data_IF_785692501742
#
_entry.id   IF_785692501742
#
_cell.length_a   1.000
_cell.length_b   1.000
_cell.length_c   1.000
_cell.angle_alpha   90.00
_cell.angle_beta   90.00
_cell.angle_gamma   90.00
#
_symmetry.space_group_name_H-M   'P 1'
#
loop_
_entity.id
_entity.type
_entity.pdbx_description
1 polymer ?
#
# COMPACT_ATOMS: atom_id res chain seq x y z
N UNK A 1 14.80 -11.93 1.54
CA UNK A 1 15.25 -13.02 2.10
C UNK A 1 15.73 -12.54 3.98
N UNK A 2 14.18 -12.60 4.20
CA UNK A 2 13.81 -12.43 5.61
C UNK A 2 12.93 -13.31 5.86
N UNK A 3 13.26 -14.00 6.36
CA UNK A 3 12.65 -15.97 6.63
C UNK A 3 11.72 -15.74 7.40
N UNK A 4 10.67 -15.03 7.37
CA UNK A 4 9.36 -15.43 8.25
C UNK A 4 9.18 -17.31 7.57
N UNK A 5 9.96 -18.17 7.96
CA UNK A 5 9.48 -19.76 7.98
C UNK A 5 8.00 -20.48 8.18
N UNK A 6 7.31 -19.28 9.06
CA UNK A 6 6.37 -20.24 10.03
C UNK A 6 5.00 -19.26 9.36
N UNK A 7 4.57 -20.09 8.45
CA UNK A 7 2.97 -19.46 7.90
C UNK A 7 1.76 -18.95 8.75
N UNK A 8 2.13 -19.36 9.81
CA UNK A 8 1.10 -19.28 11.12
C UNK A 8 1.70 -17.61 11.00
N UNK A 9 3.05 -17.02 11.67
CA UNK A 9 3.61 -16.17 11.97
C UNK A 9 3.01 -14.77 11.07
N UNK A 10 3.44 -15.35 9.27
CA UNK A 10 3.13 -14.81 8.61
C UNK A 10 1.92 -14.06 8.32
N UNK A 11 0.63 -14.84 8.66
CA UNK A 11 -0.67 -14.53 8.18
C UNK A 11 -1.15 -13.70 9.70
N UNK A 12 -0.76 -13.65 10.45
CA UNK A 12 -0.32 -13.32 12.35
C UNK A 12 -0.23 -11.17 12.19
N UNK A 13 1.05 -11.33 11.19
CA UNK A 13 1.51 -10.67 10.69
C UNK A 13 0.73 -9.43 9.89
N UNK A 14 0.34 -10.45 8.82
CA UNK A 14 -0.35 -9.41 7.94
C UNK A 14 -1.93 -9.00 8.01
N UNK A 15 -2.73 -9.72 9.74
CA UNK A 15 -3.44 -9.18 9.92
C UNK A 15 -3.15 -8.05 11.64
N UNK A 16 -2.22 -7.86 11.55
CA UNK A 16 -1.86 -7.34 13.25
C UNK A 16 -1.59 -6.17 13.18
N UNK A 17 -0.49 -5.85 11.57
CA UNK A 17 0.05 -4.60 11.40
C UNK A 17 -0.68 -3.97 11.34
N UNK A 18 -1.54 -3.77 9.71
CA UNK A 18 -2.82 -3.03 9.36
C UNK A 18 -3.83 -2.56 10.77
N UNK A 19 -4.04 -3.96 11.27
CA UNK A 19 -5.61 -3.53 12.14
C UNK A 19 -5.09 -2.85 13.29
N UNK A 20 -3.44 -3.31 14.25
CA UNK A 20 -3.50 -2.79 15.81
C UNK A 20 -2.25 -1.65 15.56
N UNK A 21 -1.27 -2.39 14.02
CA UNK A 21 0.16 -1.13 14.56
C UNK A 21 0.15 -0.16 13.70
N UNK A 22 -0.55 -0.06 12.51
CA UNK A 22 -0.41 1.68 12.14
C UNK A 22 -1.56 2.33 12.61
N UNK A 23 -3.17 2.06 13.23
CA UNK A 23 -3.81 2.84 14.37
C UNK A 23 -3.02 3.01 15.46
N UNK A 24 -1.86 2.28 16.33
CA UNK A 24 -1.07 2.84 17.32
C UNK A 24 -0.17 4.03 17.29
N UNK A 25 0.26 3.74 16.07
CA UNK A 25 1.26 4.69 15.23
C UNK A 25 0.98 5.76 14.79
N UNK A 26 -0.25 5.69 14.77
CA UNK A 26 -1.01 7.51 14.16
C UNK A 26 -1.74 7.95 15.70
N UNK A 27 -2.26 7.42 15.91
CA UNK A 27 -2.94 7.80 17.95
C UNK A 27 -1.65 8.23 18.86
N UNK A 28 -0.47 7.22 18.89
CA UNK A 28 0.65 7.77 19.29
C UNK A 28 1.90 8.90 18.77
N UNK A 29 1.54 9.04 17.42
CA UNK A 29 1.70 9.93 16.41
C UNK A 29 1.02 11.31 17.01
N UNK A 30 0.17 11.43 16.97
CA UNK A 30 -0.70 12.56 16.72
C UNK A 30 -0.78 12.92 18.27
N UNK A 31 -0.38 12.36 19.58
CA UNK A 31 -0.60 12.50 21.15
C UNK A 31 0.97 12.74 21.32
N UNK A 32 1.85 12.61 20.98
CA UNK A 32 2.97 13.14 21.34
C UNK A 32 3.93 14.43 20.39
N UNK A 33 3.53 14.17 19.26
CA UNK A 33 3.61 15.47 18.23
C UNK A 33 2.93 16.59 17.65
N UNK A 34 3.44 17.74 17.75
CA UNK A 34 2.26 18.94 17.69
C UNK A 34 2.33 19.04 16.11
N UNK A 35 1.02 20.12 15.63
CA UNK A 35 0.99 20.07 14.71
C UNK A 35 1.89 20.13 13.45
N UNK A 36 3.27 20.99 13.42
CA UNK A 36 4.26 20.85 13.02
C UNK A 36 5.29 18.93 12.11
N UNK A 37 5.20 18.38 12.87
CA UNK A 37 5.64 16.69 13.03
C UNK A 37 4.82 16.19 12.47
N UNK A 38 3.92 15.81 12.11
CA UNK A 38 2.81 14.74 10.94
C UNK A 38 3.83 14.19 9.80
N UNK A 39 4.87 14.85 9.21
CA UNK A 39 5.82 14.48 8.43
C UNK A 39 6.82 12.51 9.25
N UNK A 40 6.77 13.29 10.15
CA UNK A 40 7.51 12.07 11.06
C UNK A 40 7.04 10.85 10.96
N UNK A 41 5.17 11.11 11.40
CA UNK A 41 4.58 9.97 11.50
C UNK A 41 3.92 9.62 10.17
N UNK A 42 3.86 10.08 9.39
CA UNK A 42 3.50 9.76 7.67
C UNK A 42 4.92 9.61 7.25
N UNK A 43 5.84 9.55 7.58
CA UNK A 43 7.20 8.47 7.01
C UNK A 43 7.07 7.17 7.72
N UNK A 44 6.60 7.56 8.77
CA UNK A 44 6.81 5.75 9.50
C UNK A 44 5.41 4.97 9.53
N UNK A 45 4.24 5.39 9.05
CA UNK A 45 3.11 4.34 8.60
C UNK A 45 3.77 4.41 6.69
N UNK A 46 4.51 4.87 6.36
CA UNK A 46 5.35 4.57 4.53
C UNK A 46 5.97 3.51 4.95
N UNK A 47 6.59 3.68 6.03
CA UNK A 47 7.50 2.75 6.09
C UNK A 47 7.19 1.66 7.04
N UNK A 48 6.38 1.15 7.53
CA UNK A 48 5.94 -0.13 8.04
C UNK A 48 4.56 -0.11 7.11
N UNK A 49 4.16 0.45 6.10
CA UNK A 49 3.32 -0.02 4.96
C UNK A 49 4.08 -0.84 4.27
N UNK A 50 5.46 -0.41 3.72
CA UNK A 50 6.15 -1.03 2.68
C UNK A 50 6.78 -2.19 3.44
N UNK A 51 6.81 -2.46 4.66
CA UNK A 51 7.67 -3.70 4.98
C UNK A 51 6.03 -5.16 5.18
N UNK A 52 4.92 -4.71 5.75
CA UNK A 52 3.37 -5.55 4.99
C UNK A 52 3.89 -5.89 3.79
N UNK A 53 4.07 -4.99 3.15
CA UNK A 53 4.11 -5.31 1.14
C UNK A 53 5.13 -6.25 1.29
N UNK A 54 6.85 -6.01 1.62
CA UNK A 54 7.70 -7.32 1.76
C UNK A 54 7.23 -8.34 2.17
N UNK A 55 6.56 -8.63 3.30
CA UNK A 55 6.05 -10.01 4.09
C UNK A 55 5.29 -10.59 3.07
N UNK A 56 4.32 -9.77 2.41
CA UNK A 56 3.56 -9.99 1.75
C UNK A 56 3.86 -10.90 0.08
N UNK A 57 4.85 -10.26 -0.37
CA UNK A 57 5.29 -10.23 -1.62
C UNK A 57 6.80 -11.44 -1.91
N UNK A 58 7.00 -12.00 -0.82
CA UNK A 58 7.72 -12.94 -0.92
C UNK A 58 7.20 -14.32 -1.21
N UNK A 59 8.06 -14.58 -2.46
CA UNK A 59 7.90 -16.02 -3.30
C UNK A 59 6.66 -16.07 -4.58
N UNK A 60 6.26 -14.80 -5.13
CA UNK A 60 5.73 -15.33 -6.25
C UNK A 60 6.67 -14.67 -7.49
N UNK A 61 7.04 -15.82 -8.13
CA UNK A 61 7.29 -15.46 -9.82
C UNK A 61 6.95 -14.78 -10.34
N UNK A 62 6.83 -13.23 -10.11
CA UNK A 62 5.66 -12.49 -11.11
C UNK A 62 5.86 -12.83 -12.07
N UNK A 63 4.69 -13.42 -13.06
CA UNK A 63 5.19 -13.25 -14.65
C UNK A 63 5.38 -12.31 -15.06
N UNK A 64 5.62 -11.47 -16.00
CA UNK A 64 5.97 -10.11 -17.01
C UNK A 64 5.14 -9.89 -17.05
N UNK A 65 3.78 -10.75 -17.62
CA UNK A 65 2.50 -10.13 -17.71
C UNK A 65 1.86 -9.61 -16.75
N UNK A 66 1.82 -9.93 -15.44
CA UNK A 66 1.21 -9.37 -13.67
C UNK A 66 2.13 -7.88 -13.48
N UNK A 67 3.30 -7.74 -14.26
CA UNK A 67 3.70 -6.31 -13.85
C UNK A 67 3.24 -5.43 -14.96
N UNK A 68 3.42 -5.81 -15.87
CA UNK A 68 2.53 -5.22 -17.31
C UNK A 68 1.43 -4.87 -16.77
N UNK A 69 0.00 -5.23 -16.14
CA UNK A 69 -0.81 -5.37 -16.37
C UNK A 69 -1.08 -3.96 -15.06
N UNK A 70 -0.41 -4.44 -13.66
CA UNK A 70 -0.20 -3.27 -13.06
C UNK A 70 0.44 -2.34 -12.86
N UNK A 71 1.15 -2.20 -14.12
CA UNK A 71 1.76 -0.52 -14.55
C UNK A 71 0.79 -0.03 -15.34
N UNK A 72 0.04 -0.42 -15.95
CA UNK A 72 -1.00 0.11 -16.69
C UNK A 72 -2.29 0.83 -15.67
N UNK A 73 -2.80 -0.22 -14.70
CA UNK A 73 -3.30 0.00 -13.95
C UNK A 73 -2.94 0.57 -13.16
N UNK A 74 -1.52 0.95 -12.87
CA UNK A 74 -0.73 2.46 -12.21
C UNK A 74 -1.23 3.79 -12.59
N UNK A 75 -1.45 3.63 -14.70
CA UNK A 75 -1.31 4.50 -15.23
C UNK A 75 -2.87 5.38 -14.87
N UNK A 76 -3.71 4.37 -15.74
CA UNK A 76 -4.81 4.70 -15.74
C UNK A 76 -5.81 5.66 -14.83
N UNK A 77 -5.23 4.39 -12.85
CA UNK A 77 -5.47 5.45 -11.86
C UNK A 77 -5.04 6.59 -11.60
N UNK A 78 -3.97 6.83 -12.14
CA UNK A 78 -3.08 8.51 -11.87
C UNK A 78 -4.03 9.22 -13.04
N UNK A 79 -4.05 9.00 -13.83
CA UNK A 79 -4.97 9.53 -14.91
C UNK A 79 -6.66 10.23 -14.18
N UNK A 80 -6.99 9.29 -13.56
CA UNK A 80 -8.19 9.20 -13.44
C UNK A 80 -8.26 10.28 -12.62
N UNK A 81 -7.53 10.66 -11.55
CA UNK A 81 -7.60 11.59 -10.05
C UNK A 81 -7.81 12.94 -11.17
N UNK A 82 -7.15 13.24 -12.23
CA UNK A 82 -7.08 14.15 -12.84
C UNK A 82 -9.09 15.04 -13.17
N UNK A 83 -9.70 13.66 -12.88
CA UNK A 83 -11.04 14.20 -13.39
C UNK A 83 -12.00 14.91 -12.51
N UNK A 84 -12.45 16.08 -12.48
CA UNK A 84 -12.44 16.72 -11.06
C UNK A 84 -14.32 16.43 -10.59
N UNK A 85 -14.45 15.25 -11.25
CA UNK A 85 -16.11 14.64 -10.22
C UNK A 85 -15.69 13.13 -9.58
N UNK A 86 -14.87 12.57 -10.53
CA UNK A 86 -15.08 11.22 -10.12
C UNK A 86 -13.56 10.56 -10.09
N UNK A 87 -13.32 10.23 -8.97
CA UNK A 87 -11.62 9.60 -8.30
C UNK A 87 -11.77 7.90 -8.33
N UNK A 88 -11.50 7.70 -9.79
CA UNK A 88 -11.80 5.58 -9.65
C UNK A 88 -10.46 5.66 -9.22
N UNK A 89 -9.48 6.34 -8.39
CA UNK A 89 -8.60 5.58 -7.63
C UNK A 89 -8.76 4.04 -7.07
N UNK A 90 -9.67 4.70 -6.14
CA UNK A 90 -10.27 3.15 -5.03
C UNK A 90 -10.83 1.86 -5.77
N UNK A 91 -11.95 2.79 -6.82
CA UNK A 91 -12.16 1.84 -7.45
C UNK A 91 -11.20 0.53 -9.08
N UNK A 92 -10.06 1.61 -9.12
CA UNK A 92 -9.38 0.54 -9.86
C UNK A 92 -8.49 -0.33 -8.87
N UNK A 93 -8.11 0.22 -7.97
CA UNK A 93 -7.44 -0.35 -6.59
C UNK A 93 -7.79 -1.77 -6.27
N UNK A 94 -9.12 -1.85 -5.97
CA UNK A 94 -10.15 -2.75 -4.84
C UNK A 94 -10.32 -3.61 -6.22
N UNK A 95 -10.45 -3.69 -7.62
CA UNK A 95 -10.48 -4.35 -8.59
C UNK A 95 -9.19 -4.83 -8.98
N UNK A 96 -8.27 -4.46 -8.85
CA UNK A 96 -6.75 -5.01 -9.04
C UNK A 96 -6.34 -5.62 -8.05
N UNK A 97 -6.61 -5.30 -6.60
CA UNK A 97 -6.72 -6.52 -5.60
C UNK A 97 -7.24 -7.47 -5.84
N UNK A 98 -8.89 -7.42 -6.06
CA UNK A 98 -9.23 -8.89 -6.30
C UNK A 98 -8.92 -9.53 -7.86
N UNK A 99 -8.21 -9.12 -8.46
CA UNK A 99 -8.12 -10.16 -9.81
C UNK A 99 -6.91 -10.15 -9.88
N UNK A 100 -5.74 -9.30 -9.41
CA UNK A 100 -4.04 -9.77 -9.64
C UNK A 100 -3.92 -10.00 -8.30
N UNK A 101 -4.44 -10.21 -6.82
CA UNK A 101 -4.11 -10.12 -5.68
C UNK A 101 -4.06 -9.12 -4.69
N UNK A 102 -4.19 -9.03 -3.49
CA UNK A 102 -4.14 -7.47 -2.70
C UNK A 102 -2.72 -6.76 -2.93
N UNK A 103 -1.55 -7.38 -2.72
CA UNK A 103 -0.49 -6.98 -2.82
C UNK A 103 -0.34 -6.07 -4.48
N UNK A 104 -0.85 -6.76 -5.40
CA UNK A 104 -1.30 -5.60 -6.72
C UNK A 104 -1.77 -4.92 -6.48
N UNK A 105 -2.80 -4.75 -5.52
CA UNK A 105 -3.93 -3.98 -5.49
C UNK A 105 -3.14 -2.75 -4.56
N UNK A 106 -2.62 -2.73 -3.64
CA UNK A 106 -1.87 -2.31 -2.97
C UNK A 106 -0.75 -1.59 -4.06
N UNK A 107 -0.01 -2.03 -4.50
CA UNK A 107 1.08 -1.20 -5.41
C UNK A 107 0.07 -0.51 -6.33
N UNK A 108 -0.79 -0.48 -7.15
CA UNK A 108 -1.57 0.22 -7.47
C UNK A 108 -1.75 1.55 -7.09
N UNK A 109 -2.41 1.21 -5.62
CA UNK A 109 -2.64 2.44 -4.66
C UNK A 109 -1.93 3.32 -4.04
N UNK A 110 -0.87 2.46 -3.75
CA UNK A 110 0.46 3.41 -3.15
C UNK A 110 1.16 4.21 -4.33
N UNK A 111 1.29 3.26 -5.78
CA UNK A 111 2.27 4.61 -6.27
C UNK A 111 1.17 5.55 -7.10
N UNK A 112 -0.53 4.90 -7.47
CA UNK A 112 -1.05 6.53 -7.83
C UNK A 112 -1.22 7.02 -6.77
N UNK A 113 -0.95 7.00 -5.53
CA UNK A 113 -1.64 7.90 -4.61
C UNK A 113 0.06 9.02 -4.65
N UNK A 114 0.83 7.87 -4.82
CA UNK A 114 2.34 9.04 -4.76
C UNK A 114 2.62 9.56 -6.43
N UNK A 115 2.80 9.16 -7.26
CA UNK A 115 2.63 9.35 -8.63
C UNK A 115 1.71 11.03 -8.90
N UNK A 116 0.67 11.11 -8.73
CA UNK A 116 -0.51 11.88 -8.41
C UNK A 116 -0.36 13.08 -7.63
N UNK A 117 1.02 13.03 -7.06
CA UNK A 117 0.53 14.01 -5.69
C UNK A 117 2.43 15.03 -6.38
N UNK A 118 3.27 14.26 -7.22
CA UNK A 118 4.35 14.63 -8.16
C UNK A 118 3.86 16.02 -9.03
N UNK A 119 2.71 15.93 -9.48
CA UNK A 119 2.04 17.04 -10.51
C UNK A 119 0.64 17.75 -9.71
#
# INVERSE_FOLDING_TARGET
MIVIKNQKIKKILRILIPLVLIPAVTIAGSLVFDEQKHIFVSLAVAFFSLALFITGFEKKVTGTRRLVLVAVMTAISVLGRFIPFFKPITAITVITAMYLGGESGFLVGSLSALLSNFY
#
